data_IF_232373208068
#
_entry.id   IF_232373208068
#
_cell.length_a   1.000
_cell.length_b   1.000
_cell.length_c   1.000
_cell.angle_alpha   90.00
_cell.angle_beta   90.00
_cell.angle_gamma   90.00
#
_symmetry.space_group_name_H-M   'P 1'
#
loop_
_entity.id
_entity.type
_entity.pdbx_description
1 polymer ?
#
# COMPACT_ATOMS: atom_id res chain seq x y z
N UNK A 1 -2.25 2.31 -1.58
CA UNK A 1 -2.16 2.92 -0.37
C UNK A 1 -3.26 3.03 0.29
N UNK A 2 -4.23 3.09 1.52
CA UNK A 2 -5.26 3.64 1.82
C UNK A 2 -5.14 4.95 2.16
N UNK A 3 -4.15 6.23 2.28
CA UNK A 3 -4.05 7.29 2.13
C UNK A 3 -4.91 7.95 1.05
N UNK A 4 -4.66 7.11 -0.43
CA UNK A 4 -5.53 7.32 -1.64
C UNK A 4 -7.28 7.56 -1.20
N UNK A 5 -7.62 6.58 -0.94
CA UNK A 5 -8.98 6.52 -0.24
C UNK A 5 -9.52 7.88 0.52
N UNK A 6 -8.48 7.92 1.85
CA UNK A 6 -8.98 8.95 2.59
C UNK A 6 -8.63 10.57 1.38
N UNK A 7 -7.93 10.18 0.46
CA UNK A 7 -7.62 11.74 -0.32
C UNK A 7 -9.25 12.37 -0.84
N UNK A 8 -10.47 11.01 -0.85
CA UNK A 8 -11.48 10.85 -1.81
C UNK A 8 -12.39 11.75 -0.71
N UNK A 9 -11.97 11.45 0.14
CA UNK A 9 -13.44 11.41 1.13
C UNK A 9 -12.92 12.02 2.49
N UNK A 10 -11.91 13.20 2.18
CA UNK A 10 -11.07 14.10 3.34
C UNK A 10 -11.77 14.33 4.37
N UNK A 11 -13.30 14.33 4.53
CA UNK A 11 -13.93 15.21 5.98
C UNK A 11 -14.86 14.09 6.50
N UNK A 12 -14.33 12.62 6.25
CA UNK A 12 -14.47 11.51 6.67
C UNK A 12 -13.90 10.45 6.57
N UNK A 13 -12.68 10.55 7.45
CA UNK A 13 -11.79 8.94 7.49
C UNK A 13 -12.22 7.94 8.10
N UNK A 14 -13.15 8.14 9.08
CA UNK A 14 -13.92 7.03 9.56
C UNK A 14 -14.64 6.73 9.07
N UNK A 15 -15.48 7.11 7.78
CA UNK A 15 -16.26 6.11 7.04
C UNK A 15 -15.21 5.97 5.93
N UNK A 16 -14.18 6.14 5.51
CA UNK A 16 -13.73 5.03 4.87
C UNK A 16 -13.07 3.91 5.62
N UNK A 17 -12.40 4.02 6.77
CA UNK A 17 -12.01 3.04 7.46
C UNK A 17 -12.79 2.18 7.90
N UNK A 18 -14.19 2.67 8.46
CA UNK A 18 -15.48 1.80 8.45
C UNK A 18 -16.06 0.73 7.07
N UNK A 19 -16.46 1.71 6.17
CA UNK A 19 -16.45 0.86 4.79
C UNK A 19 -15.24 -0.45 4.27
N UNK A 20 -14.53 0.56 4.75
CA UNK A 20 -13.07 -0.83 4.39
C UNK A 20 -13.41 -2.13 5.19
N UNK A 21 -13.42 -1.87 6.45
CA UNK A 21 -13.40 -3.05 7.14
C UNK A 21 -14.81 -3.80 6.81
N UNK A 22 -15.83 -3.54 6.48
CA UNK A 22 -17.10 -3.91 5.99
C UNK A 22 -16.52 -4.54 5.04
N UNK A 23 -16.40 -4.01 3.47
CA UNK A 23 -16.24 -4.63 2.01
C UNK A 23 -14.86 -5.82 2.15
N UNK A 24 -13.88 -5.37 3.79
CA UNK A 24 -13.17 -6.58 3.78
C UNK A 24 -14.06 -8.05 5.14
N UNK A 25 -14.30 -7.94 5.49
CA UNK A 25 -15.16 -8.58 5.91
C UNK A 25 -16.09 -9.67 5.41
N UNK A 26 -17.00 -8.67 3.92
CA UNK A 26 -17.16 -9.41 2.71
C UNK A 26 -16.30 -10.21 1.75
N UNK A 27 -15.44 -10.03 2.03
CA UNK A 27 -14.22 -10.56 1.27
C UNK A 27 -13.84 -9.79 0.03
N UNK A 28 -14.90 -8.66 -0.04
CA UNK A 28 -14.50 -8.23 -1.69
C UNK A 28 -13.04 -6.94 -1.91
N UNK A 29 -12.29 -7.27 -0.79
CA UNK A 29 -10.98 -6.66 -0.57
C UNK A 29 -9.99 -7.42 0.38
N UNK A 30 -8.85 -6.80 0.32
CA UNK A 30 -8.10 -7.73 1.70
C UNK A 30 -7.03 -6.06 1.82
N UNK A 31 -6.99 -5.85 3.12
CA UNK A 31 -6.38 -5.05 3.73
C UNK A 31 -4.97 -5.98 4.27
N UNK A 32 -3.91 -5.08 3.88
CA UNK A 32 -2.58 -5.43 4.18
C UNK A 32 -1.93 -4.11 5.30
N UNK A 33 -1.34 -4.96 6.47
CA UNK A 33 -0.76 -4.03 7.28
C UNK A 33 0.86 -4.14 6.43
N UNK A 34 1.21 -2.90 6.07
CA UNK A 34 2.76 -2.69 5.89
C UNK A 34 3.63 -2.61 6.96
N UNK A 35 4.68 -2.77 7.65
CA UNK A 35 5.49 -1.92 8.41
C UNK A 35 5.15 -0.98 9.41
N UNK A 36 5.00 -1.15 10.86
CA UNK A 36 4.24 -0.15 11.37
C UNK A 36 4.11 1.90 10.73
N UNK A 37 4.82 2.43 10.30
CA UNK A 37 5.48 3.45 9.54
C UNK A 37 5.03 3.87 8.16
N UNK A 38 4.76 3.12 7.37
CA UNK A 38 4.60 2.56 6.01
C UNK A 38 3.29 3.24 5.58
N UNK A 39 2.04 2.60 6.42
CA UNK A 39 0.69 2.82 6.38
C UNK A 39 0.33 1.71 5.79
N UNK A 40 -1.23 0.89 5.66
CA UNK A 40 -1.94 -0.10 5.16
C UNK A 40 -2.31 0.25 3.87
N UNK A 41 -2.31 -0.91 3.46
CA UNK A 41 -2.65 -1.40 1.91
C UNK A 41 -3.80 -2.14 1.79
N UNK A 42 -4.47 -1.95 0.27
CA UNK A 42 -5.82 -2.71 0.23
C UNK A 42 -5.26 -2.84 -1.54
N UNK A 43 -6.19 -4.38 -1.78
CA UNK A 43 -6.26 -5.04 -3.13
C UNK A 43 -7.31 -5.66 -3.49
N UNK A 44 -8.18 -5.26 -4.12
CA UNK A 44 -9.16 -6.45 -4.49
C UNK A 44 -8.68 -7.47 -4.84
N UNK A 45 -9.91 -8.75 -3.77
CA UNK A 45 -9.37 -10.00 -3.63
C UNK A 45 -9.35 -10.62 -4.48
N UNK A 46 -10.06 -10.24 -5.80
CA UNK A 46 -10.05 -10.96 -7.22
C UNK A 46 -8.95 -10.73 -7.47
N UNK A 47 -7.64 -10.06 -7.34
CA UNK A 47 -7.01 -9.25 -7.85
C UNK A 47 -5.41 -10.41 -7.04
N UNK A 48 -5.93 -10.13 -6.06
CA UNK A 48 -5.04 -10.87 -4.78
C UNK A 48 -4.52 -12.70 -5.38
N UNK A 49 -5.60 -13.29 -5.24
CA UNK A 49 -6.31 -14.33 -5.34
C UNK A 49 -5.77 -14.84 -6.75
N UNK A 50 -5.85 -13.70 -8.01
CA UNK A 50 -5.29 -14.37 -8.93
C UNK A 50 -3.59 -13.96 -9.06
N UNK A 51 -3.21 -13.24 -8.41
CA UNK A 51 -1.27 -12.98 -8.24
C UNK A 51 -1.21 -14.53 -7.55
N UNK A 52 -2.09 -14.87 -6.44
CA UNK A 52 -1.47 -16.26 -5.37
C UNK A 52 -1.63 -17.49 -5.99
N UNK A 53 -2.10 -17.58 -7.40
CA UNK A 53 -2.74 -18.74 -7.88
C UNK A 53 -1.16 -18.97 -9.48
N UNK A 54 -1.14 -17.19 -9.96
CA UNK A 54 -0.41 -16.77 -11.12
C UNK A 54 1.17 -17.25 -10.33
N UNK A 55 1.35 -16.86 -8.98
CA UNK A 55 2.31 -17.42 -8.17
C UNK A 55 3.20 -18.94 -7.84
N UNK A 56 1.97 -19.48 -7.91
CA UNK A 56 1.85 -21.01 -7.46
C UNK A 56 2.87 -21.82 -8.36
N UNK A 57 2.54 -21.29 -9.63
CA UNK A 57 3.39 -22.00 -10.79
C UNK A 57 4.79 -21.26 -11.16
N UNK A 58 5.32 -20.52 -10.10
CA UNK A 58 6.93 -20.11 -11.01
C UNK A 58 8.00 -20.57 -10.20
N UNK A 59 7.80 -21.91 -10.37
CA UNK A 59 9.08 -22.99 -9.90
C UNK A 59 10.06 -22.16 -8.24
N UNK A 60 9.13 -21.51 -7.64
CA UNK A 60 9.88 -21.07 -6.16
C UNK A 60 9.08 -21.63 -5.40
N UNK A 61 7.96 -22.29 -5.61
CA UNK A 61 7.13 -23.16 -4.66
C UNK A 61 7.06 -24.33 -4.92
N UNK A 62 7.66 -24.85 -3.51
CA UNK A 62 7.95 -26.55 -3.50
C UNK A 62 6.57 -27.36 -3.32
N UNK A 63 5.64 -26.35 -1.94
CA UNK A 63 4.28 -27.08 -1.87
C UNK A 63 3.55 -26.51 -2.71
N UNK A 64 2.81 -26.55 -3.57
CA UNK A 64 2.00 -26.12 -4.55
C UNK A 64 0.44 -26.25 -3.28
N UNK A 65 -0.04 -27.22 -2.82
CA UNK A 65 -0.58 -27.56 -1.91
C UNK A 65 -1.36 -26.48 -1.01
N UNK A 66 0.22 -25.62 -0.50
CA UNK A 66 -0.15 -25.11 0.35
C UNK A 66 -0.63 -23.30 0.01
N UNK A 67 -0.41 -23.50 -1.32
CA UNK A 67 -1.00 -21.92 -1.65
C UNK A 67 -2.53 -22.19 -1.95
N UNK A 68 -3.02 -23.04 -2.08
CA UNK A 68 -5.02 -23.64 -2.38
C UNK A 68 -4.99 -23.49 -0.83
N UNK A 69 -4.51 -24.42 0.21
CA UNK A 69 -4.84 -24.55 1.74
C UNK A 69 -4.92 -22.71 2.26
N UNK A 70 -3.67 -22.16 1.64
CA UNK A 70 -3.70 -20.46 2.16
C UNK A 70 -4.76 -19.82 0.85
N UNK A 71 -5.05 -19.49 0.04
CA UNK A 71 -6.33 -19.80 -0.22
C UNK A 71 -7.72 -19.27 0.29
N UNK A 72 -7.78 -20.64 0.35
CA UNK A 72 -9.11 -21.17 1.52
C UNK A 72 -9.47 -20.68 2.70
N UNK A 73 -7.81 -20.65 3.60
CA UNK A 73 -7.85 -19.57 4.68
C UNK A 73 -8.12 -18.72 5.02
N UNK A 74 -7.64 -17.87 4.21
CA UNK A 74 -7.80 -16.40 3.71
C UNK A 74 -9.04 -16.38 2.70
N UNK A 75 -9.53 -17.03 2.18
CA UNK A 75 -11.48 -16.73 1.66
C UNK A 75 -12.11 -17.12 3.43
N UNK A 76 -11.75 -18.10 4.64
CA UNK A 76 -12.83 -17.90 5.21
C UNK A 76 -12.30 -16.99 6.53
N UNK A 77 -11.20 -16.01 6.13
CA UNK A 77 -11.10 -14.97 7.31
C UNK A 77 -10.89 -14.33 6.37
N UNK A 78 -11.95 -13.56 5.59
CA UNK A 78 -11.65 -12.62 4.93
C UNK A 78 -10.54 -11.05 5.30
N UNK A 79 -11.16 -10.77 6.22
CA UNK A 79 -10.18 -9.27 7.12
C UNK A 79 -8.87 -9.62 7.71
N UNK A 80 -8.60 -10.43 7.28
CA UNK A 80 -7.13 -11.28 8.27
C UNK A 80 -6.30 -10.41 7.53
N UNK A 81 -5.13 -9.66 8.72
CA UNK A 81 -4.18 -9.42 8.16
C UNK A 81 -2.76 -9.84 8.47
N UNK A 82 -2.97 -10.72 9.88
CA UNK A 82 -2.23 -11.64 10.77
C UNK A 82 -2.44 -13.20 10.71
N UNK A 83 -1.55 -13.77 10.86
CA UNK A 83 -1.65 -15.25 10.99
C UNK A 83 -0.90 -15.73 12.35
N UNK A 84 -0.95 -16.22 12.94
CA UNK A 84 0.01 -17.08 13.79
C UNK A 84 0.16 -18.74 13.58
N UNK A 85 0.93 -19.21 13.89
CA UNK A 85 1.50 -20.48 13.24
C UNK A 85 0.79 -21.38 13.63
N UNK A 86 -0.04 -21.15 14.99
CA UNK A 86 -1.38 -22.06 15.21
C UNK A 86 -2.70 -22.01 13.68
N UNK A 87 -2.89 -20.34 13.29
CA UNK A 87 -3.65 -20.49 12.31
C UNK A 87 -3.37 -21.18 10.84
N UNK A 88 -1.92 -21.32 10.60
CA UNK A 88 -1.60 -21.96 9.38
C UNK A 88 -1.84 -23.76 9.64
N UNK A 89 -1.20 -23.96 10.86
CA UNK A 89 -1.19 -25.50 10.92
C UNK A 89 -2.33 -26.16 11.08
N UNK A 90 -3.64 -25.44 11.75
CA UNK A 90 -4.94 -25.50 11.79
C UNK A 90 -5.19 -25.96 10.20
N UNK A 91 -4.83 -24.99 9.23
CA UNK A 91 -4.91 -24.82 7.88
C UNK A 91 -4.01 -26.04 7.28
N UNK A 92 -3.51 -26.88 7.84
CA UNK A 92 -2.72 -27.97 7.27
C UNK A 92 -1.29 -27.47 6.32
N UNK A 93 -1.17 -26.22 7.02
CA UNK A 93 0.37 -25.23 6.21
C UNK A 93 1.33 -25.44 6.80
N UNK A 94 2.21 -26.56 6.70
CA UNK A 94 3.28 -26.77 7.77
C UNK A 94 4.70 -26.16 7.75
N UNK A 95 5.54 -25.98 8.67
CA UNK A 95 6.55 -24.92 8.52
C UNK A 95 7.90 -25.10 7.41
N UNK A 96 7.57 -26.65 7.33
CA UNK A 96 9.10 -26.92 6.70
C UNK A 96 8.97 -26.44 4.86
N UNK A 97 7.81 -26.60 4.88
CA UNK A 97 7.93 -26.15 3.32
C UNK A 97 6.59 -25.20 2.77
N UNK A 98 5.45 -25.36 3.47
CA UNK A 98 4.22 -24.58 3.29
C UNK A 98 4.09 -23.38 3.44
N UNK A 99 5.11 -22.49 4.92
CA UNK A 99 5.52 -21.71 5.22
C UNK A 99 6.70 -20.76 4.54
N UNK A 100 7.42 -21.52 4.63
CA UNK A 100 8.70 -21.09 3.84
C UNK A 100 8.78 -20.84 2.36
N UNK A 101 7.90 -21.45 1.44
CA UNK A 101 7.20 -21.32 0.58
C UNK A 101 6.33 -19.96 0.42
N UNK A 102 5.60 -19.51 1.04
CA UNK A 102 4.95 -18.45 1.16
C UNK A 102 5.78 -16.93 1.51
N UNK A 103 6.40 -17.43 2.07
CA UNK A 103 7.71 -16.31 2.77
C UNK A 103 8.79 -15.97 1.75
N UNK A 104 9.23 -17.07 1.16
CA UNK A 104 10.02 -17.23 -0.19
C UNK A 104 9.45 -15.99 -1.55
N UNK A 105 8.11 -16.55 -1.60
CA UNK A 105 7.59 -16.04 -2.93
C UNK A 105 6.60 -14.15 -2.31
N UNK A 106 6.62 -14.02 -1.06
CA UNK A 106 6.32 -12.94 -0.37
C UNK A 106 5.02 -12.43 -0.12
N UNK A 107 3.71 -13.92 -0.04
CA UNK A 107 2.62 -13.98 0.57
C UNK A 107 2.85 -13.48 1.52
N UNK A 108 3.56 -14.30 2.85
CA UNK A 108 4.03 -13.80 4.34
C UNK A 108 4.86 -13.14 4.53
N UNK A 109 5.35 -12.46 5.06
CA UNK A 109 5.93 -11.39 6.39
C UNK A 109 6.93 -11.70 7.49
N UNK A 110 7.60 -11.44 8.10
CA UNK A 110 7.57 -11.27 9.67
C UNK A 110 7.59 -10.13 10.04
N UNK A 111 6.57 -10.64 11.16
CA UNK A 111 5.83 -9.39 11.84
C UNK A 111 6.48 -8.70 13.14
N UNK A 112 7.84 -9.50 13.20
CA UNK A 112 8.71 -9.14 14.32
C UNK A 112 7.61 -9.46 15.97
N UNK A 113 7.36 -10.35 16.04
CA UNK A 113 6.52 -11.07 17.34
C UNK A 113 6.45 -12.67 16.13
N UNK A 114 7.08 -13.59 17.45
CA UNK A 114 7.67 -14.90 16.59
C UNK A 114 6.17 -15.79 16.80
N UNK A 115 6.37 -16.61 15.70
CA UNK A 115 5.09 -17.06 15.06
C UNK A 115 3.98 -16.18 14.87
N UNK A 116 4.30 -15.45 14.55
CA UNK A 116 3.13 -14.12 14.01
C UNK A 116 3.49 -13.82 12.51
N UNK A 117 2.84 -14.21 11.49
CA UNK A 117 3.35 -13.90 10.33
C UNK A 117 2.37 -12.37 9.43
N UNK A 118 2.71 -11.57 8.90
CA UNK A 118 1.66 -10.82 8.16
C UNK A 118 1.60 -11.23 6.75
N UNK A 119 0.42 -10.84 6.56
CA UNK A 119 -0.29 -11.12 4.56
C UNK A 119 0.61 -9.78 4.48
N UNK A 120 1.06 -10.23 2.96
CA UNK A 120 1.69 -9.56 2.32
C UNK A 120 0.98 -9.81 0.60
N UNK A 121 1.74 -9.24 -0.12
CA UNK A 121 1.71 -9.47 -1.77
C UNK A 121 3.36 -9.50 -2.62
N UNK A 122 3.59 -10.38 -3.46
CA UNK A 122 5.04 -10.36 -3.92
C UNK A 122 4.90 -8.71 -4.07
N UNK A 123 6.69 -8.74 -4.14
CA UNK A 123 7.14 -7.19 -4.76
C UNK A 123 6.74 -5.97 -4.10
N UNK A 124 5.71 -5.93 -2.78
CA UNK A 124 5.05 -5.17 -2.27
C UNK A 124 6.32 -4.18 -1.82
N UNK A 125 7.75 -4.34 -1.97
CA UNK A 125 8.71 -3.49 -1.20
C UNK A 125 8.95 -2.38 -2.29
N UNK A 126 9.07 -3.05 -3.47
CA UNK A 126 8.91 -1.66 -4.66
C UNK A 126 7.72 -0.50 -5.18
N UNK A 127 6.82 -1.11 -4.66
CA UNK A 127 5.37 0.12 -4.79
C UNK A 127 5.38 0.76 -3.47
N UNK A 128 5.91 0.19 -2.14
CA UNK A 128 6.24 1.11 -1.03
C UNK A 128 7.28 2.21 -1.19
N UNK A 129 8.56 1.74 -1.92
CA UNK A 129 9.73 2.57 -1.77
C UNK A 129 9.06 3.69 -3.12
N UNK A 130 8.46 3.38 -4.01
CA UNK A 130 7.75 4.38 -5.16
C UNK A 130 6.97 5.36 -4.48
N UNK A 131 5.86 5.38 -3.68
CA UNK A 131 5.16 5.79 -2.30
C UNK A 131 5.51 6.37 -1.78
N UNK A 132 7.16 6.05 -0.97
CA UNK A 132 7.43 6.94 -0.43
C UNK A 132 8.87 8.04 -1.33
N UNK A 133 9.45 7.64 -2.21
CA UNK A 133 9.97 8.57 -3.22
C UNK A 133 9.13 9.82 -3.61
N UNK A 134 8.00 9.52 -4.15
CA UNK A 134 7.78 10.82 -4.89
C UNK A 134 6.52 11.15 -3.64
N UNK A 135 6.24 10.63 -2.64
CA UNK A 135 6.04 11.78 -1.40
C UNK A 135 7.22 12.93 -1.08
N UNK A 136 8.36 12.11 -0.52
CA UNK A 136 9.38 13.07 -0.39
C UNK A 136 9.68 13.84 -1.41
N UNK A 137 9.72 13.50 -2.52
CA UNK A 137 9.86 14.81 -3.52
C UNK A 137 8.82 15.93 -3.34
N UNK A 138 7.30 15.71 -3.25
CA UNK A 138 6.37 16.41 -3.03
C UNK A 138 6.97 17.43 -2.00
N UNK A 139 7.02 16.70 -1.04
CA UNK A 139 7.54 17.41 0.77
C UNK A 139 8.61 18.54 0.55
N UNK A 140 9.59 17.96 -0.50
CA UNK A 140 11.13 18.93 -0.53
C UNK A 140 11.03 19.71 -1.35
N UNK A 141 9.72 20.02 -2.52
CA UNK A 141 9.45 20.98 -3.50
C UNK A 141 9.19 22.19 -2.72
N UNK A 142 7.83 21.74 -1.40
CA UNK A 142 7.40 22.36 -0.67
C UNK A 142 8.44 23.28 0.11
N UNK A 143 8.94 22.37 0.91
CA UNK A 143 10.25 22.89 2.07
C UNK A 143 10.97 24.22 1.98
N UNK A 144 11.71 24.05 0.32
CA UNK A 144 12.09 25.19 -0.50
C UNK A 144 11.79 26.00 -0.61
N UNK A 145 10.08 26.35 -0.41
CA UNK A 145 9.89 27.52 -0.58
C UNK A 145 9.54 28.29 0.85
N UNK A 146 9.25 30.05 0.78
CA UNK A 146 9.57 30.29 2.30
C UNK A 146 8.16 30.58 2.70
N UNK A 147 7.10 30.19 2.43
CA UNK A 147 6.00 29.82 2.95
C UNK A 147 5.78 28.43 2.94
N UNK A 148 6.66 27.32 2.79
CA UNK A 148 6.12 26.02 2.46
C UNK A 148 4.73 25.80 1.95
N UNK A 149 4.34 26.77 0.62
CA UNK A 149 3.02 26.92 0.52
C UNK A 149 3.54 26.93 -1.40
N UNK A 150 2.75 26.57 -2.43
CA UNK A 150 2.79 26.87 -3.46
C UNK A 150 1.54 26.34 -4.42
N UNK A 151 1.43 27.23 -5.88
CA UNK A 151 0.40 26.58 -6.77
C UNK A 151 0.30 25.16 -7.25
N UNK A 152 -0.46 24.97 -7.42
CA UNK A 152 -0.44 23.56 -7.78
C UNK A 152 0.16 23.78 -9.45
N UNK A 153 -0.23 24.61 -10.35
CA UNK A 153 0.35 24.85 -11.60
C UNK A 153 1.69 25.05 -11.74
N UNK A 154 2.28 25.61 -10.80
CA UNK A 154 4.01 25.64 -10.61
C UNK A 154 4.66 24.17 -10.27
N UNK A 155 3.88 23.73 -9.22
CA UNK A 155 4.16 22.24 -8.98
C UNK A 155 4.32 21.06 -10.00
N UNK A 156 3.04 21.01 -11.05
CA UNK A 156 3.43 20.62 -12.08
C UNK A 156 4.09 20.67 -13.59
N UNK A 157 4.39 22.09 -13.69
CA UNK A 157 5.62 22.84 -14.37
C UNK A 157 6.56 21.93 -13.80
N UNK A 158 7.18 22.18 -12.33
CA UNK A 158 8.20 21.28 -12.06
C UNK A 158 8.13 20.02 -12.03
N UNK A 159 7.08 18.96 -12.00
CA UNK A 159 6.82 17.75 -12.38
C UNK A 159 7.48 17.50 -13.76
N UNK A 160 7.05 18.29 -15.22
CA UNK A 160 7.05 18.10 -15.94
C UNK A 160 8.44 18.70 -16.82
N UNK A 161 8.96 19.80 -15.87
CA UNK A 161 10.79 19.82 -16.32
C UNK A 161 11.54 18.85 -16.31
N UNK A 162 11.48 17.92 -16.28
CA UNK A 162 12.13 17.06 -16.11
C UNK A 162 11.59 15.41 -16.17
N UNK A 163 11.21 15.22 -17.11
CA UNK A 163 10.00 13.85 -17.44
C UNK A 163 10.78 12.67 -17.30
N UNK A 164 12.18 13.10 -17.96
CA UNK A 164 13.40 11.62 -18.04
C UNK A 164 13.49 11.49 -16.94
N UNK A 165 13.61 12.54 -15.56
CA UNK A 165 13.98 11.75 -14.39
C UNK A 165 12.85 11.40 -13.65
N UNK A 166 11.98 11.80 -13.94
CA UNK A 166 10.54 11.37 -12.99
C UNK A 166 10.34 10.09 -13.38
N UNK A 167 10.47 9.87 -14.86
CA UNK A 167 9.79 8.61 -15.77
C UNK A 167 10.63 7.13 -14.64
N UNK A 168 12.48 7.27 -14.86
CA UNK A 168 13.20 6.78 -13.93
C UNK A 168 13.32 6.37 -12.79
N UNK A 169 12.38 8.01 -12.31
CA UNK A 169 12.78 7.59 -10.41
C UNK A 169 11.03 7.23 -9.81
N UNK A 170 10.16 7.47 -10.64
CA UNK A 170 8.94 7.18 -10.27
C UNK A 170 8.06 5.89 -11.06
N UNK A 171 8.63 5.80 -11.67
CA UNK A 171 8.49 4.24 -12.88
C UNK A 171 6.78 4.65 -13.40
N UNK A 172 6.68 5.80 -14.15
CA UNK A 172 5.74 6.54 -15.09
C UNK A 172 4.23 6.55 -14.01
N UNK A 173 4.58 6.79 -12.76
CA UNK A 173 3.66 7.37 -11.93
C UNK A 173 2.94 8.81 -12.39
N UNK A 174 1.50 8.96 -12.36
CA UNK A 174 0.75 10.23 -12.69
C UNK A 174 1.20 11.05 -11.74
N UNK A 175 0.97 12.56 -12.21
CA UNK A 175 1.17 13.85 -10.78
C UNK A 175 -0.13 13.73 -9.96
N UNK A 176 -1.11 13.15 -10.40
CA UNK A 176 -2.47 12.99 -9.54
C UNK A 176 -2.54 12.29 -8.72
N UNK A 177 -1.59 11.38 -9.09
CA UNK A 177 -1.53 9.93 -8.01
C UNK A 177 -0.58 10.68 -6.70
N UNK A 178 0.86 11.20 -7.18
CA UNK A 178 1.52 11.62 -6.13
C UNK A 178 0.45 12.69 -4.93
N UNK A 179 -0.16 13.36 -6.08
CA UNK A 179 -1.21 14.79 -5.39
C UNK A 179 -1.97 14.12 -3.95
N UNK A 180 -3.06 13.01 -4.43
CA UNK A 180 -3.90 11.90 -3.97
C UNK A 180 -3.06 11.38 -2.55
N UNK A 181 -1.92 10.81 -3.01
CA UNK A 181 -0.97 10.61 -1.86
C UNK A 181 -0.61 11.25 -0.99
N UNK A 182 -0.36 12.83 -0.95
CA UNK A 182 0.13 13.04 -0.54
C UNK A 182 -1.11 14.05 0.67
N UNK A 183 -1.93 14.18 -0.38
CA UNK A 183 -3.09 14.54 0.50
C UNK A 183 -3.71 13.76 1.66
N UNK A 184 -4.11 12.56 1.05
CA UNK A 184 -4.69 11.30 2.09
C UNK A 184 -4.08 10.71 2.65
N UNK A 185 -2.26 11.12 3.34
CA UNK A 185 -1.91 11.06 4.07
C UNK A 185 -1.83 12.00 5.40
N UNK A 186 -1.73 13.44 4.81
CA UNK A 186 -2.19 14.50 5.51
C UNK A 186 -0.65 14.74 5.46
N UNK A 187 0.29 14.83 4.62
CA UNK A 187 1.61 15.31 4.49
C UNK A 187 1.25 16.55 4.15
N UNK A 188 0.51 16.91 2.84
CA UNK A 188 0.24 18.74 2.34
C UNK A 188 -1.47 18.16 2.48
N UNK A 189 -1.55 19.86 2.10
CA UNK A 189 -3.08 20.02 2.01
C UNK A 189 -3.73 20.81 1.43
N UNK A 190 -4.49 20.91 0.16
CA UNK A 190 -4.68 22.04 -0.71
C UNK A 190 -5.72 22.98 -0.12
N UNK A 191 -5.09 24.32 -0.54
CA UNK A 191 -5.72 25.58 -0.35
C UNK A 191 -6.59 26.08 -1.39
N UNK A 192 -7.35 27.00 -1.42
CA UNK A 192 -7.91 27.73 -2.17
C UNK A 192 -7.16 29.37 -2.60
N UNK A 193 -6.94 29.64 -3.76
CA UNK A 193 -6.05 30.95 -4.19
C UNK A 193 -6.70 31.43 -5.38
N UNK A 194 -6.64 32.91 -5.73
CA UNK A 194 -7.69 33.75 -6.57
C UNK A 194 -6.58 33.23 -7.87
N UNK A 195 -5.55 32.90 -7.98
CA UNK A 195 -4.55 31.99 -8.79
C UNK A 195 -4.96 30.63 -9.24
N UNK A 196 -5.84 30.33 -8.30
CA UNK A 196 -5.90 28.64 -8.21
C UNK A 196 -5.92 28.03 -7.13
N UNK A 197 -5.98 26.32 -6.96
CA UNK A 197 -5.48 25.41 -6.28
C UNK A 197 -3.76 25.73 -5.52
N UNK A 198 -3.50 25.98 -4.44
CA UNK A 198 -2.01 26.12 -3.45
C UNK A 198 -2.12 24.86 -2.61
N UNK A 199 -1.00 24.41 -2.97
CA UNK A 199 -0.45 23.10 -1.62
C UNK A 199 0.40 23.66 -0.57
N UNK A 200 0.22 23.53 0.21
CA UNK A 200 0.97 23.59 1.94
C UNK A 200 1.06 22.14 2.67
N UNK A 201 2.32 22.97 3.04
CA UNK A 201 2.81 21.12 4.35
C UNK A 201 1.89 21.44 5.56
N UNK A 202 1.89 20.03 6.18
CA UNK A 202 0.62 20.40 7.31
C UNK A 202 1.70 20.39 8.62
N UNK A 203 3.01 20.23 8.41
CA UNK A 203 3.93 19.71 9.28
C UNK A 203 3.93 18.27 9.62
N UNK A 204 3.21 17.12 9.35
CA UNK A 204 3.26 15.92 9.74
C UNK A 204 4.67 15.15 9.07
N UNK A 205 5.69 14.51 9.88
CA UNK A 205 7.08 14.40 9.87
C UNK A 205 6.47 13.38 8.49
N UNK A 206 7.86 13.05 7.66
CA UNK A 206 7.88 12.14 6.76
C UNK A 206 8.57 10.29 7.42
#
# INVERSE_FOLDING_TARGET
MISHLHSLFPSDPTFIDRELQRVAEEGLVRKMVVNQNAGDMVIESKDYFRILREMKHTGKASNVEAFDKFEDLLKSKPAVTRLAKEDLAEAAITEEEGIRDLLSVGFLVLSGIPGVYLISIPNVGSFLKLAFSTRKWMVNILAKTKWKEMLEKLIHERWDANVKARWREFRGVRFEWVMMEVKGGGWCEPFGTPGGRGWKLTGKKE
#
